data_IF_465977357830
#
_entry.id   IF_465977357830
#
_cell.length_a   1.000
_cell.length_b   1.000
_cell.length_c   1.000
_cell.angle_alpha   90.00
_cell.angle_beta   90.00
_cell.angle_gamma   90.00
#
_symmetry.space_group_name_H-M   'P 1'
#
loop_
_entity.id
_entity.type
_entity.pdbx_description
1 polymer ?
#
# COMPACT_ATOMS: atom_id res chain seq x y z
N UNK A 1 21.34 -28.05 -6.00
CA UNK A 1 19.81 -28.36 -4.98
C UNK A 1 18.62 -27.43 -5.82
N UNK A 2 17.40 -28.19 -6.16
CA UNK A 2 16.36 -27.41 -6.45
C UNK A 2 15.44 -26.54 -5.08
N UNK A 3 14.99 -25.34 -5.07
CA UNK A 3 13.62 -25.42 -4.63
C UNK A 3 12.80 -24.81 -5.10
N UNK A 4 11.70 -24.67 -4.16
CA UNK A 4 10.53 -23.88 -4.66
C UNK A 4 10.07 -23.03 -3.30
N UNK A 5 9.14 -21.63 -3.96
CA UNK A 5 8.81 -20.84 -2.93
C UNK A 5 7.62 -21.46 -2.39
N UNK A 6 7.35 -21.12 -0.80
CA UNK A 6 6.40 -21.20 0.03
C UNK A 6 5.00 -20.67 -0.54
N UNK A 7 3.68 -21.44 -1.28
CA UNK A 7 2.82 -20.92 -1.05
C UNK A 7 2.14 -19.16 0.43
N UNK A 8 2.18 -18.44 -0.28
CA UNK A 8 1.79 -17.24 0.79
C UNK A 8 0.94 -16.58 0.76
N UNK A 9 -0.51 -16.33 1.72
CA UNK A 9 -1.55 -15.28 1.63
C UNK A 9 -0.89 -13.90 2.05
N UNK A 10 -1.57 -12.75 1.25
CA UNK A 10 -1.40 -11.42 2.02
C UNK A 10 -2.81 -10.80 1.97
N UNK A 11 -2.62 -9.70 2.31
CA UNK A 11 -3.52 -8.92 2.53
C UNK A 11 -3.59 -7.45 1.41
N UNK A 12 -3.88 -7.00 0.21
CA UNK A 12 -3.91 -5.91 0.25
C UNK A 12 -5.34 -5.09 -0.24
N UNK A 13 -5.01 -3.50 -0.52
CA UNK A 13 -6.18 -2.85 -1.33
C UNK A 13 -5.61 -2.38 -2.51
N UNK A 14 -6.81 -1.92 -3.03
CA UNK A 14 -5.97 -1.04 -4.27
C UNK A 14 -6.69 0.66 -3.97
N UNK A 15 -5.40 1.13 -4.31
CA UNK A 15 -5.57 2.15 -3.68
C UNK A 15 -6.29 3.64 -4.53
N UNK A 16 -7.09 4.21 -4.09
CA UNK A 16 -7.88 5.00 -5.49
C UNK A 16 -7.66 6.52 -5.16
N UNK A 17 -6.78 7.11 -4.39
CA UNK A 17 -6.54 8.39 -3.99
C UNK A 17 -6.49 8.97 -2.64
N UNK A 18 -7.39 7.96 -2.02
CA UNK A 18 -8.27 8.59 -0.74
C UNK A 18 -7.96 7.24 0.38
N UNK A 19 -7.97 7.80 1.36
CA UNK A 19 -8.42 6.30 2.92
C UNK A 19 -9.31 6.70 3.68
N UNK A 20 -10.16 7.96 3.35
CA UNK A 20 -11.12 8.31 4.12
C UNK A 20 -12.43 8.32 2.66
N UNK A 21 -13.46 8.71 3.41
CA UNK A 21 -14.50 9.34 2.74
C UNK A 21 -14.60 10.85 2.93
N UNK A 22 -15.32 11.50 2.62
CA UNK A 22 -16.06 13.01 2.33
C UNK A 22 -16.58 13.25 4.03
N UNK A 23 -16.90 11.83 4.58
CA UNK A 23 -17.16 11.79 5.81
C UNK A 23 -16.69 11.98 7.19
N UNK A 24 -15.37 11.69 6.68
CA UNK A 24 -13.83 11.39 7.51
C UNK A 24 -13.65 10.03 7.83
N UNK A 25 -14.68 9.16 7.39
CA UNK A 25 -14.60 7.90 7.93
C UNK A 25 -13.21 6.64 6.97
N UNK A 26 -12.57 6.03 7.51
CA UNK A 26 -11.45 5.16 6.80
C UNK A 26 -12.59 4.04 6.38
N UNK A 27 -12.02 4.06 5.11
CA UNK A 27 -12.53 2.65 3.91
C UNK A 27 -11.97 1.80 4.16
N UNK A 28 -10.20 1.96 4.07
CA UNK A 28 -9.46 0.56 3.75
C UNK A 28 -9.10 0.12 4.96
N UNK A 29 -8.64 -1.29 5.60
CA UNK A 29 -8.19 -2.05 6.16
C UNK A 29 -8.09 -1.51 7.47
N UNK A 30 -8.48 -2.03 8.68
CA UNK A 30 -7.62 -1.01 9.92
C UNK A 30 -6.22 -1.32 9.97
N UNK A 31 -5.35 -2.65 9.56
CA UNK A 31 -3.76 -2.26 9.42
C UNK A 31 -3.26 -0.62 8.71
N UNK A 32 -4.17 -0.60 7.60
CA UNK A 32 -3.60 0.82 6.82
C UNK A 32 -4.13 2.06 7.36
N UNK A 33 -5.05 1.97 8.08
CA UNK A 33 -5.35 3.08 8.82
C UNK A 33 -4.30 3.13 10.32
N UNK A 34 -4.29 1.95 10.97
CA UNK A 34 -2.94 2.07 11.54
C UNK A 34 -1.93 2.78 11.38
N UNK A 35 -1.51 1.85 9.96
CA UNK A 35 0.15 2.62 9.43
C UNK A 35 -0.04 3.83 9.34
N UNK A 36 -0.96 4.63 9.11
CA UNK A 36 -1.15 5.34 8.75
C UNK A 36 -1.09 6.61 9.62
N UNK A 37 -2.05 6.12 10.91
CA UNK A 37 -1.91 6.83 12.41
C UNK A 37 -0.46 7.43 12.63
N UNK A 38 0.55 6.11 12.27
CA UNK A 38 2.01 5.59 12.95
C UNK A 38 2.76 6.58 12.12
N UNK A 39 1.96 7.11 11.02
CA UNK A 39 3.21 7.88 10.13
C UNK A 39 4.07 7.15 9.31
N UNK A 40 3.86 5.64 9.05
CA UNK A 40 4.21 4.64 8.02
C UNK A 40 3.68 4.56 6.46
N UNK A 41 2.03 5.45 6.53
CA UNK A 41 1.59 5.93 5.46
C UNK A 41 1.60 7.04 5.58
N UNK A 42 1.73 8.24 4.62
CA UNK A 42 1.93 9.53 4.99
C UNK A 42 1.07 10.48 3.57
N UNK A 43 0.56 11.36 2.98
CA UNK A 43 0.51 11.96 2.59
C UNK A 43 1.71 13.71 2.72
N UNK A 44 2.68 13.48 1.37
CA UNK A 44 3.21 14.40 1.13
C UNK A 44 3.09 15.10 -0.22
N UNK A 45 3.78 15.84 -0.65
CA UNK A 45 4.19 16.58 -1.83
C UNK A 45 4.85 15.76 -2.86
N UNK A 46 5.03 15.77 -4.24
CA UNK A 46 5.84 15.06 -4.92
C UNK A 46 6.90 16.27 -4.89
N UNK A 47 6.99 17.73 -5.14
CA UNK A 47 7.85 18.19 -5.09
C UNK A 47 7.63 19.66 -4.44
N UNK A 48 7.89 20.94 -3.91
CA UNK A 48 8.13 21.72 -2.95
C UNK A 48 7.08 22.83 -3.45
N UNK A 49 6.31 23.18 -4.55
CA UNK A 49 5.60 23.46 -5.55
C UNK A 49 3.89 22.74 -5.33
N UNK A 50 3.65 21.27 -5.37
CA UNK A 50 2.81 20.80 -5.31
C UNK A 50 2.16 20.86 -3.94
N UNK A 51 0.50 20.44 -4.02
CA UNK A 51 0.23 20.58 -2.55
C UNK A 51 0.52 19.06 -2.03
N UNK A 52 0.34 18.45 -0.93
CA UNK A 52 0.64 16.95 -0.38
C UNK A 52 -0.15 16.14 -0.59
N UNK A 53 -0.83 15.79 -1.74
CA UNK A 53 -1.48 14.90 -2.31
C UNK A 53 -1.45 13.27 -2.58
N UNK A 54 -0.66 13.17 -2.44
CA UNK A 54 0.17 12.16 -2.95
C UNK A 54 0.54 11.56 -1.78
N UNK A 55 0.13 9.83 -2.16
CA UNK A 55 0.64 8.71 -0.97
C UNK A 55 1.73 8.19 -0.69
N UNK A 56 2.99 8.36 0.10
CA UNK A 56 4.32 7.68 0.21
C UNK A 56 4.07 6.82 1.43
N UNK A 57 4.87 5.68 1.65
CA UNK A 57 4.94 4.34 2.62
C UNK A 57 6.37 4.35 2.52
N UNK A 58 6.70 4.17 4.00
CA UNK A 58 7.79 3.98 4.52
C UNK A 58 8.06 2.29 4.95
N UNK A 59 8.58 1.83 3.52
CA UNK A 59 9.12 0.72 2.77
C UNK A 59 10.61 0.42 3.92
N UNK A 60 11.07 -0.83 3.38
CA UNK A 60 12.25 -1.47 3.91
C UNK A 60 13.31 -1.08 3.04
N UNK A 61 12.93 -0.44 1.89
CA UNK A 61 13.82 0.21 1.27
C UNK A 61 14.12 1.29 0.91
N UNK A 62 13.09 2.21 1.39
CA UNK A 62 13.45 3.65 1.51
C UNK A 62 11.17 4.27 1.70
N UNK A 63 11.31 5.43 1.35
CA UNK A 63 9.90 5.89 1.32
C UNK A 63 9.63 5.62 -0.28
N UNK A 64 8.45 4.72 -0.49
CA UNK A 64 7.48 4.99 -1.69
C UNK A 64 6.78 5.66 -2.70
N UNK A 65 6.64 6.10 -3.34
CA UNK A 65 5.38 6.71 -3.57
C UNK A 65 4.22 6.09 -4.06
N UNK A 66 3.17 5.92 -3.70
CA UNK A 66 2.01 5.20 -3.86
C UNK A 66 0.96 5.57 -5.23
N UNK A 67 0.82 5.77 -6.24
CA UNK A 67 -0.10 6.11 -7.09
C UNK A 67 -1.35 5.33 -7.39
N UNK A 68 -2.51 6.47 -7.29
CA UNK A 68 -4.19 5.91 -8.01
C UNK A 68 -3.76 4.63 -8.76
N UNK A 69 -4.42 3.48 -8.18
CA UNK A 69 -4.51 2.29 -9.11
C UNK A 69 -3.34 1.46 -8.63
N UNK A 70 -2.28 1.93 -7.50
CA UNK A 70 -1.30 1.00 -7.38
C UNK A 70 -2.01 0.15 -5.94
N UNK A 71 -2.06 -1.25 -5.86
CA UNK A 71 -1.67 -2.35 -4.78
C UNK A 71 -1.45 -2.11 -3.34
N UNK A 72 -1.59 -1.72 -2.40
CA UNK A 72 -1.09 -1.69 -1.52
C UNK A 72 -0.80 -2.55 -0.41
N UNK A 73 -0.06 -3.33 -0.10
CA UNK A 73 0.25 -4.88 0.17
C UNK A 73 0.74 -5.24 1.70
N UNK A 74 -0.29 -5.74 2.30
CA UNK A 74 0.76 -5.70 3.63
C UNK A 74 1.55 -7.13 3.41
N UNK A 75 2.40 -6.78 3.89
CA UNK A 75 3.68 -8.73 3.90
C UNK A 75 3.39 -9.08 5.28
N UNK A 76 3.64 -10.47 5.01
CA UNK A 76 3.61 -11.85 6.10
C UNK A 76 4.36 -10.92 7.70
N UNK A 77 5.12 -9.75 7.64
CA UNK A 77 5.87 -9.74 8.85
C UNK A 77 5.59 -8.09 9.30
N UNK A 78 3.94 -7.58 8.56
CA UNK A 78 3.73 -6.19 8.72
C UNK A 78 4.12 -5.17 7.92
N UNK A 79 5.60 -5.13 6.74
CA UNK A 79 6.12 -4.69 5.86
C UNK A 79 4.95 -4.07 5.34
N UNK A 80 4.93 -2.98 4.42
CA UNK A 80 4.25 -2.14 3.68
C UNK A 80 4.85 -1.78 2.66
N UNK A 81 4.26 -1.88 1.11
CA UNK A 81 4.85 -1.39 -0.10
C UNK A 81 3.64 -1.35 -0.83
N UNK A 82 3.69 0.04 -2.23
CA UNK A 82 2.52 -0.15 -3.28
C UNK A 82 3.18 -1.36 -4.14
N UNK A 83 2.71 -1.75 -5.08
CA UNK A 83 2.84 -2.57 -6.22
C UNK A 83 1.96 -1.81 -7.19
N UNK A 84 2.67 -2.40 -8.79
CA UNK A 84 1.60 -1.71 -9.67
C UNK A 84 0.59 -2.96 -9.91
N UNK A 85 -0.39 -2.46 -10.51
CA UNK A 85 -1.34 -3.20 -11.04
C UNK A 85 -1.17 -4.48 -11.76
N UNK A 86 -0.75 -3.78 -13.29
CA UNK A 86 0.07 -5.22 -14.03
C UNK A 86 0.84 -6.15 -13.27
N UNK A 87 1.37 -5.48 -12.67
CA UNK A 87 2.73 -6.59 -11.72
C UNK A 87 1.54 -7.40 -10.33
N UNK A 88 0.65 -7.40 -9.79
CA UNK A 88 -0.31 -7.52 -8.96
C UNK A 88 -0.94 -8.69 -9.23
N UNK A 89 -1.41 -8.59 -10.23
CA UNK A 89 -2.60 -9.32 -10.85
C UNK A 89 -1.42 -10.53 -11.84
N UNK A 90 -0.95 -10.41 -12.31
CA UNK A 90 0.36 -11.45 -12.73
C UNK A 90 0.97 -11.95 -11.37
N UNK A 91 0.57 -11.81 -10.43
CA UNK A 91 1.61 -12.30 -8.88
C UNK A 91 0.37 -12.99 -8.35
N UNK A 92 -0.38 -12.42 -7.88
CA UNK A 92 -1.41 -12.66 -6.83
C UNK A 92 -2.87 -13.08 -7.81
N UNK A 93 -3.67 -14.05 -7.22
CA UNK A 93 -4.85 -14.41 -7.38
C UNK A 93 -5.77 -14.34 -6.02
N UNK A 94 -7.08 -14.43 -6.51
CA UNK A 94 -8.06 -13.80 -5.06
C UNK A 94 -7.57 -15.71 -4.49
N UNK A 95 -7.77 -14.92 -2.77
CA UNK A 95 -7.13 -16.46 -1.88
C UNK A 95 -8.78 -16.69 -0.76
N UNK A 96 -9.21 -17.34 -0.73
CA UNK A 96 -10.46 -17.49 0.19
C UNK A 96 -9.61 -17.67 1.69
#
# INVERSE_FOLDING_TARGET
MKYRKKPVTIEAFQYDGDLKRADGKYYVPEWAVKAFSEGIMFYDAHDPISPPTELYIKTLEGVHHASVGDYIIKGMNGELYPCKPDIFEKTYEIAE
#
